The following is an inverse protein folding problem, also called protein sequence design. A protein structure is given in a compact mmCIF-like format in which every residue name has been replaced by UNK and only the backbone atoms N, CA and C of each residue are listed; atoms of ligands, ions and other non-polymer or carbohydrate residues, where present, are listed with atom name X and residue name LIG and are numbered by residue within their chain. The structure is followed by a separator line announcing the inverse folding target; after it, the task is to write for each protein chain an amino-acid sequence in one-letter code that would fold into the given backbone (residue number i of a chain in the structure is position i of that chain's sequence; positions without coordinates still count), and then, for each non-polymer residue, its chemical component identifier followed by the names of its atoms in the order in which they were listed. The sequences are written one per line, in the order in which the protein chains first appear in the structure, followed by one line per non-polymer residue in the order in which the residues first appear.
data_IF_839618933005
#
_entry.id   IF_839618933005
#
_cell.length_a   1.000
_cell.length_b   1.000
_cell.length_c   1.000
_cell.angle_alpha   90.00
_cell.angle_beta   90.00
_cell.angle_gamma   90.00
#
_symmetry.space_group_name_H-M   'P 1'
#
loop_
_entity.id
_entity.type
_entity.pdbx_description
1 polymer ?
#
# COMPACT_ATOMS: atom_id res chain seq x y z
N UNK A 1 0.14 -2.09 -8.90
CA UNK A 1 1.00 -1.98 -7.78
C UNK A 1 1.00 -0.31 -7.45
N UNK A 2 1.23 -0.18 -6.10
CA UNK A 2 1.43 1.57 -6.15
C UNK A 2 2.09 1.99 -5.15
N UNK A 3 3.14 3.04 -4.72
CA UNK A 3 4.44 3.46 -3.97
C UNK A 3 3.88 4.99 -3.47
N UNK A 4 3.91 5.06 -2.13
CA UNK A 4 4.07 6.30 -2.13
C UNK A 4 5.54 7.10 -1.48
N UNK A 5 5.50 8.55 -2.01
CA UNK A 5 6.89 8.80 -1.64
C UNK A 5 6.74 9.87 -0.98
N UNK A 6 7.79 10.69 -0.28
CA UNK A 6 7.84 11.54 0.31
C UNK A 6 7.93 12.70 -0.51
N UNK A 7 8.72 14.27 0.12
CA UNK A 7 9.23 15.38 -0.31
C UNK A 7 10.72 15.36 -0.83
N UNK A 8 11.27 14.44 -0.65
CA UNK A 8 12.47 13.93 -0.95
C UNK A 8 12.48 12.88 -1.81
N UNK A 9 11.59 12.55 -2.32
CA UNK A 9 10.92 11.37 -3.39
C UNK A 9 11.61 9.87 -2.82
N UNK A 10 11.77 9.88 -1.44
CA UNK A 10 12.37 8.44 -0.97
C UNK A 10 11.01 7.64 -1.04
N UNK A 11 10.80 6.39 -1.25
CA UNK A 11 9.34 5.38 -1.54
C UNK A 11 9.55 5.12 0.34
N UNK A 12 8.31 5.74 0.83
CA UNK A 12 8.15 5.35 2.09
C UNK A 12 6.80 4.50 1.97
N UNK A 13 6.25 4.20 1.55
CA UNK A 13 5.60 2.84 1.22
C UNK A 13 5.22 2.01 -0.05
N UNK A 14 4.86 0.32 -0.21
CA UNK A 14 4.54 0.19 -1.02
C UNK A 14 3.57 -0.66 -1.04
N UNK A 15 2.44 -0.78 -1.92
CA UNK A 15 1.33 -2.10 -2.10
C UNK A 15 0.62 -2.18 -3.17
N UNK A 16 -0.08 -3.75 -2.81
CA UNK A 16 -0.72 -3.48 -4.13
C UNK A 16 -2.41 -3.68 -4.02
N UNK A 17 -3.14 -3.46 -5.00
CA UNK A 17 -4.14 -3.10 -5.20
C UNK A 17 -5.64 -3.59 -6.39
N UNK A 18 -6.23 -4.52 -6.36
CA UNK A 18 -6.83 -4.92 -7.28
C UNK A 18 -7.93 -3.66 -8.35
N UNK A 19 -8.24 -2.75 -7.56
CA UNK A 19 -8.81 -1.03 -8.09
C UNK A 19 -7.87 -0.16 -7.41
N UNK A 20 -7.19 0.60 -8.02
CA UNK A 20 -6.02 1.31 -7.82
C UNK A 20 -7.25 2.81 -7.21
N UNK A 21 -8.13 2.94 -7.98
CA UNK A 21 -9.32 4.13 -7.70
C UNK A 21 -9.64 4.05 -6.24
N UNK A 22 -10.36 2.58 -6.40
CA UNK A 22 -11.07 2.33 -5.18
C UNK A 22 -10.23 2.66 -3.51
N UNK A 23 -9.07 1.61 -3.88
CA UNK A 23 -7.48 1.82 -3.06
C UNK A 23 -7.53 3.00 -2.73
N UNK A 24 -6.56 4.22 -3.25
CA UNK A 24 -6.69 5.54 -3.30
C UNK A 24 -8.06 6.41 -2.72
N UNK A 25 -8.71 5.87 -2.94
CA UNK A 25 -9.90 6.93 -2.58
C UNK A 25 -9.59 6.97 -1.52
N UNK A 26 -9.74 5.35 -0.33
CA UNK A 26 -9.53 5.29 1.07
C UNK A 26 -8.71 5.80 1.86
N UNK A 27 -7.68 6.39 1.22
CA UNK A 27 -6.69 7.34 2.16
C UNK A 27 -7.24 8.35 1.92
N UNK A 28 -7.63 9.18 1.05
CA UNK A 28 -8.71 10.56 0.68
C UNK A 28 -10.10 10.87 1.53
N UNK A 29 -10.54 9.61 2.67
CA UNK A 29 -11.59 9.80 3.40
C UNK A 29 -11.10 10.44 4.20
N UNK A 30 -11.84 10.92 5.14
CA UNK A 30 -11.29 12.00 6.28
C UNK A 30 -10.09 11.45 6.97
N UNK A 31 -9.01 12.24 6.98
CA UNK A 31 -7.67 12.01 7.32
C UNK A 31 -7.94 11.69 8.91
N UNK A 32 -8.48 12.11 9.62
CA UNK A 32 -8.70 12.11 11.07
C UNK A 32 -9.30 10.85 11.47
N UNK A 33 -10.00 10.17 10.19
CA UNK A 33 -10.46 8.35 11.02
C UNK A 33 -9.67 7.57 10.52
N UNK A 34 -8.22 7.59 9.48
CA UNK A 34 -7.82 6.73 9.24
C UNK A 34 -6.84 6.19 10.41
N UNK A 35 -6.57 5.08 10.57
CA UNK A 35 -5.64 4.33 11.99
C UNK A 35 -3.95 4.93 11.73
N UNK A 36 -3.80 5.91 12.89
CA UNK A 36 -2.71 6.85 13.36
C UNK A 36 -1.82 6.38 12.16
N UNK A 37 -1.02 5.05 11.90
CA UNK A 37 -0.16 4.52 10.94
C UNK A 37 -0.21 4.97 9.60
N UNK A 38 -1.27 4.99 9.35
CA UNK A 38 -1.94 4.94 7.86
C UNK A 38 -2.08 6.54 7.54
N UNK A 39 -2.56 7.15 8.56
CA UNK A 39 -2.67 9.11 8.60
C UNK A 39 -0.98 9.58 8.51
N UNK A 40 -0.23 8.88 9.50
CA UNK A 40 0.72 9.33 9.32
C UNK A 40 2.00 9.11 7.86
N UNK A 41 1.33 8.21 7.41
CA UNK A 41 2.20 7.57 6.39
C UNK A 41 1.13 8.67 5.22
N UNK A 42 0.03 8.52 4.58
CA UNK A 42 -0.68 9.46 3.87
C UNK A 42 -0.31 11.09 4.38
N UNK A 43 0.28 11.58 5.54
CA UNK A 43 0.24 12.88 5.95
C UNK A 43 2.08 12.93 5.24
N UNK A 44 2.99 12.00 5.79
CA UNK A 44 4.67 12.24 5.03
C UNK A 44 4.31 11.92 3.84
N UNK A 45 3.75 11.49 2.67
CA UNK A 45 3.66 11.25 1.62
C UNK A 45 3.40 12.82 0.86
N UNK A 46 4.33 12.87 -0.21
CA UNK A 46 3.84 13.92 -1.04
C UNK A 46 3.48 13.72 -2.73
N UNK A 47 3.82 12.73 -3.09
CA UNK A 47 3.28 11.94 -4.41
C UNK A 47 2.88 10.64 -3.81
N UNK A 48 2.18 9.78 -5.04
CA UNK A 48 1.96 8.44 -5.13
C UNK A 48 1.76 8.57 -6.61
N UNK A 49 2.50 7.13 -7.00
CA UNK A 49 2.73 7.04 -8.08
C UNK A 49 2.35 5.29 -8.20
N UNK A 50 1.89 4.60 -9.38
CA UNK A 50 1.41 3.44 -9.45
C UNK A 50 1.52 3.21 -10.86
N UNK A 51 1.78 1.40 -10.89
CA UNK A 51 2.28 0.55 -12.08
C UNK A 51 1.38 -0.64 -12.35
N UNK A 52 0.52 -0.47 -13.53
CA UNK A 52 -0.75 -2.02 -13.85
C UNK A 52 0.02 -2.85 -14.09
N UNK A 53 0.22 -3.86 -13.79
CA UNK A 53 -0.02 -5.31 -14.06
C UNK A 53 -0.47 -6.39 -14.46
N UNK A 54 -0.50 -7.02 -15.17
CA UNK A 54 -1.46 -7.90 -15.41
C UNK A 54 -1.51 -9.09 -15.30
N UNK A 55 -1.01 -9.56 -14.36
CA UNK A 55 -1.38 -11.15 -13.08
C UNK A 55 -1.09 -10.72 -11.85
N UNK A 56 -1.67 -12.00 -11.18
CA UNK A 56 -1.14 -11.39 -9.68
C UNK A 56 0.48 -12.11 -9.31
N UNK A 57 1.23 -12.70 -10.04
CA UNK A 57 2.19 -13.46 -10.13
C UNK A 57 3.27 -12.16 -10.45
N UNK A 58 2.99 -10.88 -11.26
CA UNK A 58 3.79 -10.03 -11.23
C UNK A 58 3.48 -8.81 -10.54
N UNK A 59 2.42 -8.62 -9.99
CA UNK A 59 2.27 -7.90 -8.90
C UNK A 59 3.22 -8.44 -7.45
N UNK A 60 3.29 -9.66 -7.15
CA UNK A 60 4.05 -10.02 -6.30
C UNK A 60 5.79 -9.83 -6.28
N UNK A 61 5.98 -10.76 -7.55
CA UNK A 61 7.60 -10.33 -7.92
C UNK A 61 7.52 -8.89 -7.67
N UNK A 62 7.17 -8.10 -7.95
CA UNK A 62 7.19 -6.10 -8.16
C UNK A 62 7.39 -5.75 -7.06
N UNK A 63 6.21 -5.93 -6.25
CA UNK A 63 5.97 -6.11 -4.56
C UNK A 63 7.45 -6.40 -4.14
N UNK A 64 7.64 -7.54 -4.38
CA UNK A 64 9.34 -8.00 -3.50
C UNK A 64 10.16 -7.20 -4.05
N UNK A 65 10.72 -6.86 -4.84
CA UNK A 65 11.37 -6.18 -5.55
C UNK A 65 11.95 -4.84 -5.17
N UNK A 66 10.49 -4.12 -4.69
CA UNK A 66 10.27 -3.04 -4.47
C UNK A 66 10.92 -2.74 -2.83
N UNK A 67 10.21 -3.83 -1.90
CA UNK A 67 10.02 -4.45 -0.60
C UNK A 67 11.93 -3.97 -0.31
N UNK A 68 12.56 -4.95 -1.68
CA UNK A 68 14.26 -5.23 -1.21
C UNK A 68 14.53 -4.02 -1.38
N UNK A 69 14.14 -3.45 -2.47
CA UNK A 69 15.34 -2.12 -3.30
C UNK A 69 15.10 -1.20 -2.50
N UNK A 70 14.13 -0.27 -2.13
CA UNK A 70 13.68 0.39 -0.98
C UNK A 70 13.58 0.47 0.32
N UNK A 71 13.73 -0.76 0.86
CA UNK A 71 13.18 -0.77 2.34
C UNK A 71 12.66 0.36 2.84
N UNK A 72 11.05 0.13 2.30
CA UNK A 72 10.03 1.66 3.15
C UNK A 72 9.73 1.48 4.06
N UNK A 73 10.30 2.61 5.07
CA UNK A 73 10.20 2.52 6.57
C UNK A 73 8.21 2.29 7.26
N UNK A 74 6.74 2.04 6.04
CA UNK A 74 5.81 2.18 6.67
C UNK A 74 5.31 1.14 6.45
N UNK A 75 6.07 -0.12 5.30
CA UNK A 75 5.94 -0.96 5.42
C UNK A 75 5.99 -2.01 6.61
N UNK A 76 5.72 -2.52 7.22
CA UNK A 76 5.47 -3.61 8.27
C UNK A 76 6.23 -4.89 7.39
N UNK A 77 7.61 -4.73 8.43
CA UNK A 77 9.11 -5.61 8.24
C UNK A 77 7.86 -7.12 8.61
N UNK A 78 8.50 -7.94 7.64
CA UNK A 78 7.66 -9.03 8.44
C UNK A 78 7.82 -10.00 9.54
N UNK A 79 7.97 -9.50 10.39
CA UNK A 79 7.81 -10.21 12.06
C UNK A 79 6.46 -10.01 12.55
N UNK A 80 5.67 -11.39 12.83
CA UNK A 80 4.44 -11.14 13.13
C UNK A 80 3.88 -10.13 13.69
N UNK A 81 2.72 -9.04 13.33
CA UNK A 81 1.61 -9.34 13.73
C UNK A 81 0.61 -7.82 12.69
N UNK A 82 0.07 -8.63 11.60
CA UNK A 82 -1.07 -8.36 10.48
C UNK A 82 -2.06 -7.50 11.56
N UNK A 83 -1.61 -6.61 12.19
CA UNK A 83 -3.03 -5.73 12.90
C UNK A 83 -2.80 -4.18 11.94
N UNK A 84 -2.95 -4.48 10.93
CA UNK A 84 -3.73 -2.90 9.98
C UNK A 84 -4.86 -3.81 9.29
N UNK A 85 -6.18 -4.13 9.79
CA UNK A 85 -6.61 -4.92 9.18
C UNK A 85 -7.49 -4.40 7.89
N UNK A 86 -7.59 -2.84 7.34
CA UNK A 86 -8.01 -1.80 6.29
C UNK A 86 -6.53 -1.94 4.90
N UNK A 87 -5.80 -2.42 5.24
CA UNK A 87 -4.82 -2.16 3.98
C UNK A 87 -3.75 -3.36 3.33
N UNK A 88 -3.81 -4.82 4.13
CA UNK A 88 -3.18 -5.67 3.56
C UNK A 88 -4.32 -6.58 3.12
N UNK A 89 -5.43 -6.15 3.01
CA UNK A 89 -6.36 -7.28 2.92
C UNK A 89 -7.34 -7.11 1.93
N UNK A 90 -6.88 -6.91 0.39
CA UNK A 90 -8.04 -7.80 -0.67
C UNK A 90 -7.32 -8.73 -0.84
N UNK A 91 -7.31 -9.79 0.20
CA UNK A 91 -7.14 -11.08 -0.22
C UNK A 91 -7.97 -12.03 0.95
N UNK A 92 -8.93 -12.66 0.18
CA UNK A 92 -10.12 -13.79 -0.03
C UNK A 92 -11.19 -12.88 0.76
N UNK A 93 -12.34 -12.88 0.31
CA UNK A 93 -13.26 -13.60 0.27
C UNK A 93 -13.42 -13.72 -1.42
N UNK A 94 -13.99 -15.20 -1.45
CA UNK A 94 -14.64 -15.92 -2.83
C UNK A 94 -16.13 -16.23 -2.09
N UNK A 95 -17.25 -15.57 -2.77
CA UNK A 95 -18.64 -16.56 -2.64
C UNK A 95 -19.67 -15.48 -3.44
N UNK A 96 -20.89 -16.54 -3.52
CA UNK A 96 -21.20 -15.93 -4.61
C UNK A 96 -22.11 -14.57 -4.75
N UNK A 97 -22.58 -14.65 -5.86
CA UNK A 97 -23.54 -13.92 -6.32
C UNK A 97 -24.26 -13.47 -8.10
#
# INVERSE_FOLDING_TARGET
MYRFRDQHGRVIYVGKAKSLRSRLTSYFADVASLHPRTRQMVTTAAKVEWTVVNTEVEALQLEYNWIKEFDPRFNVRYRDDKSYPVLAVTLNEEFPG
#
